data_IF_092026175209
#
_entry.id   IF_092026175209
#
_cell.length_a   1.000
_cell.length_b   1.000
_cell.length_c   1.000
_cell.angle_alpha   90.00
_cell.angle_beta   90.00
_cell.angle_gamma   90.00
#
_symmetry.space_group_name_H-M   'P 1'
#
loop_
_entity.id
_entity.type
_entity.pdbx_description
1 polymer ?
#
# COMPACT_ATOMS: atom_id res chain seq x y z
N UNK A 1 12.97 -61.34 -30.21
CA UNK A 1 12.15 -60.73 -29.15
C UNK A 1 13.35 -59.99 -27.97
N UNK A 2 13.85 -58.92 -28.94
CA UNK A 2 14.60 -57.11 -28.01
C UNK A 2 14.35 -56.35 -29.24
N UNK A 3 12.91 -56.02 -29.39
CA UNK A 3 13.29 -54.41 -30.58
C UNK A 3 11.67 -53.57 -29.42
N UNK A 4 10.72 -54.21 -28.64
CA UNK A 4 9.60 -53.57 -28.49
C UNK A 4 9.61 -52.90 -26.81
N UNK A 5 10.87 -53.14 -25.86
CA UNK A 5 10.93 -52.29 -24.50
C UNK A 5 11.44 -51.13 -24.84
N UNK A 6 12.20 -50.74 -26.02
CA UNK A 6 12.55 -49.24 -25.92
C UNK A 6 11.41 -48.33 -26.38
N UNK A 7 10.82 -48.68 -27.08
CA UNK A 7 9.19 -47.58 -27.66
C UNK A 7 8.66 -47.31 -26.10
N UNK A 8 8.30 -47.95 -25.34
CA UNK A 8 7.16 -48.05 -24.27
C UNK A 8 8.09 -47.53 -22.73
N UNK A 9 9.32 -46.73 -23.44
CA UNK A 9 10.10 -46.53 -21.84
C UNK A 9 10.35 -44.77 -22.58
N UNK A 10 9.92 -44.47 -23.70
CA UNK A 10 10.54 -43.17 -24.28
C UNK A 10 9.22 -42.40 -23.95
N UNK A 11 7.75 -43.06 -24.21
CA UNK A 11 6.42 -42.48 -24.04
C UNK A 11 6.39 -42.66 -22.74
N UNK A 12 6.93 -43.64 -21.40
CA UNK A 12 6.89 -42.98 -20.19
C UNK A 12 7.34 -41.70 -19.81
N UNK A 13 8.68 -41.86 -20.19
CA UNK A 13 9.74 -40.23 -20.17
C UNK A 13 9.00 -39.10 -20.68
N UNK A 14 8.07 -38.65 -21.70
CA UNK A 14 7.44 -37.76 -22.65
C UNK A 14 5.84 -37.46 -21.76
N UNK A 15 5.94 -38.23 -20.72
CA UNK A 15 4.61 -37.87 -19.90
C UNK A 15 4.74 -37.51 -18.61
N UNK A 16 6.14 -37.31 -18.11
CA UNK A 16 6.06 -36.83 -17.07
C UNK A 16 7.01 -35.32 -17.02
N UNK A 17 7.30 -34.65 -18.26
CA UNK A 17 7.51 -33.35 -18.63
C UNK A 17 5.73 -32.06 -18.58
N UNK A 18 4.95 -33.15 -18.68
CA UNK A 18 3.64 -32.16 -18.89
C UNK A 18 3.23 -31.97 -16.84
N UNK A 19 4.44 -31.14 -15.93
CA UNK A 19 4.35 -30.24 -15.19
C UNK A 19 3.39 -29.24 -15.03
N UNK A 20 1.93 -29.51 -15.18
CA UNK A 20 0.54 -28.65 -15.13
C UNK A 20 1.19 -27.85 -14.39
N UNK A 21 1.43 -26.46 -14.38
CA UNK A 21 2.31 -25.58 -13.23
C UNK A 21 0.71 -25.22 -12.58
N UNK A 22 0.56 -26.07 -11.63
CA UNK A 22 -1.21 -26.16 -10.64
C UNK A 22 -0.80 -24.08 -10.22
N UNK A 23 -1.64 -23.66 -11.32
CA UNK A 23 -1.87 -22.63 -10.77
C UNK A 23 -2.41 -21.88 -9.26
N UNK A 24 -1.67 -21.26 -8.46
CA UNK A 24 -2.05 -20.78 -7.05
C UNK A 24 -3.02 -20.31 -7.01
N UNK A 25 -4.40 -20.84 -7.11
CA UNK A 25 -5.61 -19.70 -7.12
C UNK A 25 -6.53 -19.59 -5.23
N UNK A 26 -6.27 -18.01 -5.39
CA UNK A 26 -6.77 -17.80 -4.06
C UNK A 26 -8.23 -16.99 -4.06
N UNK A 27 -9.01 -17.17 -2.83
CA UNK A 27 -10.61 -16.82 -2.88
C UNK A 27 -10.72 -15.84 -2.24
N UNK A 28 -11.23 -14.25 -1.82
CA UNK A 28 -11.49 -14.33 -0.57
C UNK A 28 -12.84 -13.06 -1.25
N UNK A 29 -13.86 -12.35 0.14
CA UNK A 29 -14.79 -11.43 -0.55
C UNK A 29 -14.05 -10.21 -0.87
N UNK A 30 -12.83 -10.26 -0.19
CA UNK A 30 -12.35 -8.39 -0.70
C UNK A 30 -10.59 -9.17 -1.16
N UNK A 31 -10.32 -8.23 -2.18
CA UNK A 31 -8.34 -8.52 -2.78
C UNK A 31 -8.32 -6.99 -3.01
N UNK A 32 -6.73 -6.87 -1.76
CA UNK A 32 -6.64 -5.37 -1.62
C UNK A 32 -4.78 -5.85 -2.48
N UNK A 33 -4.78 -4.86 -3.51
CA UNK A 33 -3.77 -4.97 -4.17
C UNK A 33 -3.06 -3.56 -3.94
N UNK A 34 -1.36 -3.91 -3.05
CA UNK A 34 -0.79 -3.17 -2.54
C UNK A 34 -0.29 -3.29 -1.15
N UNK A 35 0.75 -2.64 -0.43
CA UNK A 35 1.64 -2.57 0.64
C UNK A 35 1.59 -1.94 1.64
N UNK A 36 0.69 -0.52 0.79
CA UNK A 36 0.79 0.84 1.84
C UNK A 36 0.21 0.71 2.98
N UNK A 37 -0.03 2.03 3.87
CA UNK A 37 -0.93 2.13 5.37
C UNK A 37 -2.18 1.76 4.97
N UNK A 38 -2.75 2.38 3.61
CA UNK A 38 -4.01 2.27 3.37
C UNK A 38 -4.55 0.87 3.55
N UNK A 39 -3.84 -0.01 2.56
CA UNK A 39 -3.52 -1.40 2.45
C UNK A 39 -4.28 -2.28 3.49
N UNK A 40 -3.42 -1.91 4.49
CA UNK A 40 -3.44 -2.51 5.97
C UNK A 40 -4.67 -2.08 6.28
N UNK A 41 -4.78 -0.37 6.76
CA UNK A 41 -6.03 0.10 7.60
C UNK A 41 -7.51 -0.74 6.59
N UNK A 42 -7.97 -0.75 5.52
CA UNK A 42 -9.06 -1.53 4.72
C UNK A 42 -8.69 -2.75 4.92
N UNK A 43 -7.94 -3.80 5.07
CA UNK A 43 -8.18 -4.79 5.60
C UNK A 43 -8.57 -5.07 7.01
N UNK A 44 -7.61 -4.30 7.90
CA UNK A 44 -8.52 -4.51 9.33
C UNK A 44 -9.77 -4.60 9.21
N UNK A 45 -10.23 -3.00 8.79
CA UNK A 45 -11.74 -2.97 8.27
C UNK A 45 -12.77 -3.77 7.94
N UNK A 46 -12.26 -4.31 6.67
CA UNK A 46 -12.87 -5.15 6.18
C UNK A 46 -12.80 -6.63 7.30
N UNK A 47 -11.72 -7.08 7.53
CA UNK A 47 -11.88 -8.17 8.87
C UNK A 47 -12.84 -7.70 9.67
N UNK A 48 -12.79 -6.58 10.78
CA UNK A 48 -13.86 -6.04 11.85
C UNK A 48 -15.30 -6.53 10.95
N UNK A 49 -15.71 -6.16 9.77
CA UNK A 49 -16.77 -6.37 9.55
C UNK A 49 -16.99 -7.70 9.09
N UNK A 50 -16.56 -8.94 9.21
CA UNK A 50 -16.03 -10.27 9.21
C UNK A 50 -16.50 -10.72 7.74
N UNK A 51 -15.50 -9.94 6.96
CA UNK A 51 -15.54 -10.18 5.48
C UNK A 51 -14.10 -10.54 5.31
N UNK A 52 -13.85 -11.81 4.53
CA UNK A 52 -12.45 -12.53 3.96
C UNK A 52 -12.22 -11.50 3.23
N UNK A 53 -10.87 -11.11 3.37
CA UNK A 53 -9.69 -10.39 2.84
C UNK A 53 -8.69 -10.34 2.73
N UNK A 54 -7.79 -10.32 1.81
CA UNK A 54 -6.53 -11.02 1.47
C UNK A 54 -5.61 -9.33 0.43
N UNK A 55 -4.27 -9.40 1.15
CA UNK A 55 -3.75 -8.59 0.62
C UNK A 55 -2.85 -9.28 -0.21
N UNK A 56 -2.74 -8.84 -1.18
CA UNK A 56 -1.70 -9.10 -2.08
C UNK A 56 -0.48 -8.04 -2.76
N UNK A 57 0.71 -8.19 -3.07
CA UNK A 57 1.63 -7.12 -2.74
C UNK A 57 2.72 -7.38 -3.59
N UNK A 58 3.54 -6.42 -4.37
CA UNK A 58 5.02 -6.63 -4.29
C UNK A 58 6.30 -6.14 -3.34
N UNK A 59 5.20 -5.18 -2.09
CA UNK A 59 6.12 -5.07 -1.28
C UNK A 59 6.48 -5.92 -0.23
N UNK A 60 7.89 -6.28 0.47
CA UNK A 60 8.13 -7.52 1.65
C UNK A 60 7.92 -6.78 2.33
N UNK A 61 7.63 -5.63 2.86
CA UNK A 61 7.40 -4.67 4.13
C UNK A 61 5.97 -3.83 3.91
N UNK A 62 5.30 -3.79 4.71
CA UNK A 62 4.24 -3.12 5.03
C UNK A 62 3.97 -1.89 5.58
N UNK A 63 3.02 -0.83 5.55
CA UNK A 63 2.81 0.62 5.77
C UNK A 63 3.69 1.49 4.37
N UNK A 64 4.51 1.37 3.53
CA UNK A 64 4.44 2.62 2.32
C UNK A 64 5.43 3.35 2.98
N UNK A 65 5.38 4.77 2.68
CA UNK A 65 6.10 5.64 3.07
C UNK A 65 5.97 5.85 4.55
N UNK A 66 4.89 5.47 5.67
CA UNK A 66 4.90 5.33 7.12
C UNK A 66 5.68 4.41 7.10
N UNK A 67 6.38 3.24 6.84
CA UNK A 67 6.69 2.22 7.26
C UNK A 67 8.88 2.68 6.61
N UNK A 68 8.32 3.66 5.65
CA UNK A 68 9.73 3.14 4.75
C UNK A 68 10.59 4.65 4.53
N UNK A 69 10.43 5.79 5.87
CA UNK A 69 11.01 6.50 5.87
C UNK A 69 10.35 8.19 6.56
N UNK A 70 8.89 7.98 6.38
CA UNK A 70 8.00 8.93 6.81
C UNK A 70 7.34 8.90 7.84
N UNK A 71 8.71 8.85 9.02
CA UNK A 71 7.88 9.10 10.44
C UNK A 71 7.43 10.12 11.12
N UNK A 72 7.78 11.43 10.18
CA UNK A 72 7.85 12.90 11.07
C UNK A 72 6.32 13.14 10.21
N UNK A 73 5.07 12.89 10.81
CA UNK A 73 3.61 13.33 10.45
C UNK A 73 3.59 14.95 10.70
N UNK A 74 3.15 15.30 9.56
CA UNK A 74 2.52 16.55 9.56
C UNK A 74 1.14 17.01 9.80
N UNK A 75 1.01 17.02 11.69
CA UNK A 75 -0.04 16.84 12.28
C UNK A 75 -1.64 17.66 12.43
N UNK A 76 -0.91 19.06 11.96
CA UNK A 76 -1.70 20.60 11.72
C UNK A 76 -2.85 20.16 13.01
N UNK A 77 -4.45 20.14 12.38
CA UNK A 77 -5.04 19.90 13.21
C UNK A 77 -5.39 17.87 13.71
N UNK A 78 -4.61 17.86 14.64
CA UNK A 78 -4.55 16.44 15.07
C UNK A 78 -6.02 16.14 15.22
N UNK A 79 -7.62 16.76 16.05
CA UNK A 79 -8.36 16.23 16.13
C UNK A 79 -8.99 15.80 15.09
N UNK A 80 -8.44 15.52 13.41
CA UNK A 80 -9.59 15.64 12.10
C UNK A 80 -8.91 14.15 12.01
N UNK A 81 -8.09 13.89 12.96
CA UNK A 81 -7.67 12.15 12.41
C UNK A 81 -8.14 11.58 13.88
N UNK A 82 -9.39 10.81 12.91
CA UNK A 82 -10.19 9.69 13.99
C UNK A 82 -9.82 8.38 13.59
N UNK A 83 -10.81 6.76 13.73
CA UNK A 83 -10.96 5.94 13.47
C UNK A 83 -9.66 5.04 13.39
N UNK A 84 -9.23 4.02 12.10
CA UNK A 84 -7.93 3.09 12.37
C UNK A 84 -6.86 4.01 12.29
N UNK A 85 -6.45 5.14 11.76
CA UNK A 85 -5.91 5.76 11.74
C UNK A 85 -5.39 6.15 12.91
N UNK A 86 -6.50 6.98 13.96
CA UNK A 86 -5.86 7.51 14.88
C UNK A 86 -5.37 6.28 16.03
N UNK A 87 -6.07 5.06 15.46
CA UNK A 87 -5.79 3.74 16.60
C UNK A 87 -3.92 3.26 16.23
N UNK A 88 -3.85 3.54 14.68
CA UNK A 88 -2.49 3.50 15.02
C UNK A 88 -1.42 4.37 15.65
N UNK A 89 -1.78 5.58 15.16
CA UNK A 89 -0.60 6.58 16.32
C UNK A 89 -1.32 6.26 17.32
N UNK A 90 -2.36 5.91 18.39
CA UNK A 90 -2.34 5.38 19.62
C UNK A 90 -1.51 4.51 19.95
N UNK A 91 -1.65 3.22 18.78
CA UNK A 91 -0.29 1.77 19.47
C UNK A 91 0.95 2.92 19.07
N UNK A 92 1.19 3.93 18.19
CA UNK A 92 2.71 4.11 18.21
C UNK A 92 2.99 4.84 19.50
N UNK A 93 1.77 5.84 20.39
CA UNK A 93 2.07 6.21 22.09
C UNK A 93 2.44 4.99 22.43
N UNK A 94 1.50 4.01 22.51
CA UNK A 94 1.59 2.97 23.34
C UNK A 94 3.42 2.38 23.53
N UNK A 95 3.75 2.08 22.51
CA UNK A 95 5.02 1.47 21.43
C UNK A 95 6.01 2.63 22.79
N UNK A 96 5.81 4.00 22.73
CA UNK A 96 6.94 4.56 23.28
C UNK A 96 6.61 5.19 24.55
N UNK A 97 5.75 4.25 25.17
CA UNK A 97 5.92 4.61 26.33
C UNK A 97 6.32 3.53 27.26
N UNK A 98 7.09 2.38 26.42
CA UNK A 98 8.56 1.53 27.33
C UNK A 98 9.27 2.28 27.14
N UNK A 99 10.22 1.83 28.22
CA UNK A 99 11.60 2.65 28.19
C UNK A 99 12.79 1.94 27.40
N UNK A 100 12.61 0.51 27.45
CA UNK A 100 12.88 -0.18 26.08
C UNK A 100 13.06 0.17 24.76
N UNK A 101 11.88 1.07 24.37
CA UNK A 101 11.54 1.46 22.83
C UNK A 101 12.71 2.60 22.75
N UNK A 102 13.34 3.51 23.63
CA UNK A 102 14.13 4.15 23.78
C UNK A 102 15.92 4.30 23.28
N UNK A 103 15.98 3.59 22.50
CA UNK A 103 17.41 3.18 22.10
C UNK A 103 18.58 3.87 22.22
N UNK A 104 18.25 5.13 21.27
CA UNK A 104 19.43 6.31 21.23
C UNK A 104 19.17 7.35 22.18
N UNK A 105 18.38 8.04 22.61
CA UNK A 105 18.41 9.09 23.81
C UNK A 105 17.28 8.41 25.02
N UNK A 106 17.70 8.91 25.85
CA UNK A 106 16.06 9.23 26.78
C UNK A 106 14.83 9.80 26.91
N UNK A 107 14.24 8.63 27.09
CA UNK A 107 12.51 9.96 26.77
C UNK A 107 12.64 11.37 27.18
N UNK A 108 12.99 11.12 28.50
CA UNK A 108 13.27 12.80 28.94
C UNK A 108 13.90 13.53 28.83
N UNK A 109 15.00 13.13 27.56
CA UNK A 109 15.66 13.99 26.86
C UNK A 109 14.94 14.54 25.36
N UNK A 110 14.10 13.48 24.95
CA UNK A 110 13.66 14.18 23.71
C UNK A 110 12.75 15.42 23.48
N UNK A 111 13.08 16.42 22.20
CA UNK A 111 12.39 17.24 22.43
C UNK A 111 10.80 17.50 22.06
N UNK A 112 10.32 16.17 22.11
CA UNK A 112 8.39 16.61 21.47
C UNK A 112 7.87 17.52 21.05
N UNK A 113 9.24 17.63 19.92
CA UNK A 113 9.10 18.34 18.73
C UNK A 113 8.27 17.73 17.69
N UNK A 114 7.10 17.73 17.25
CA UNK A 114 6.31 17.66 16.19
C UNK A 114 6.48 18.74 14.87
N UNK A 115 5.45 18.08 13.74
CA UNK A 115 5.19 18.66 12.95
C UNK A 115 3.92 19.52 12.65
N UNK A 116 3.83 20.67 13.11
CA UNK A 116 2.34 21.44 13.63
C UNK A 116 1.60 20.91 14.81
N UNK A 117 2.44 19.70 15.25
CA UNK A 117 1.47 18.69 16.61
C UNK A 117 2.80 18.46 17.63
N UNK A 118 2.96 17.97 18.99
CA UNK A 118 3.79 17.69 19.43
C UNK A 118 4.41 16.46 18.66
N UNK A 119 5.26 15.93 19.33
CA UNK A 119 5.82 14.39 18.61
C UNK A 119 5.23 12.95 19.17
N UNK A 120 4.76 13.53 20.80
CA UNK A 120 4.24 12.62 21.39
C UNK A 120 3.24 13.58 22.52
N UNK A 121 1.57 13.29 22.26
CA UNK A 121 0.98 13.82 22.73
C UNK A 121 0.14 13.23 24.09
N UNK A 122 0.76 13.56 25.20
CA UNK A 122 -0.31 12.68 26.19
C UNK A 122 -1.52 13.26 26.51
N UNK A 123 -1.91 14.38 26.11
CA UNK A 123 -3.29 14.68 26.12
C UNK A 123 -4.03 14.40 25.42
N UNK A 124 -3.98 13.41 24.35
CA UNK A 124 -4.74 12.60 23.23
C UNK A 124 -4.24 11.48 23.38
N UNK A 125 -3.42 10.93 24.08
CA UNK A 125 -2.99 9.97 23.86
C UNK A 125 -2.25 9.68 22.38
N UNK A 126 -1.37 10.42 21.31
CA UNK A 126 -1.21 9.75 20.64
C UNK A 126 0.57 10.12 20.09
N UNK A 127 1.10 9.94 18.90
CA UNK A 127 2.52 9.92 18.69
C UNK A 127 2.30 10.16 17.31
N UNK A 128 3.07 11.69 16.39
CA UNK A 128 2.70 12.25 15.12
C UNK A 128 4.65 11.94 15.21
N UNK A 129 5.12 11.53 15.75
CA UNK A 129 6.73 10.87 15.37
C UNK A 129 7.11 9.95 16.00
N UNK A 130 7.74 9.17 14.50
CA UNK A 130 8.30 7.80 15.33
C UNK A 130 9.13 7.16 14.03
N UNK A 131 9.90 5.92 14.42
CA UNK A 131 10.57 5.19 13.42
C UNK A 131 9.86 4.46 12.48
N UNK A 132 10.32 3.88 11.34
CA UNK A 132 9.88 3.24 10.29
C UNK A 132 9.40 2.00 10.64
N UNK A 133 10.77 1.28 11.30
CA UNK A 133 10.27 -0.19 11.50
C UNK A 133 9.77 -0.31 12.88
N UNK A 134 8.90 0.90 13.61
CA UNK A 134 8.16 0.55 14.48
C UNK A 134 6.64 1.12 13.76
N UNK A 135 6.49 1.80 12.64
CA UNK A 135 5.17 1.91 11.72
C UNK A 135 4.96 0.56 11.67
N UNK A 136 6.00 -0.79 10.99
CA UNK A 136 6.27 -1.77 10.17
C UNK A 136 6.11 -2.57 11.22
N UNK A 137 6.33 -2.86 12.39
CA UNK A 137 5.78 -3.97 13.59
C UNK A 137 3.85 -3.54 13.85
N UNK A 138 3.90 -2.34 13.70
CA UNK A 138 2.44 -2.21 14.00
C UNK A 138 1.46 -2.32 13.01
N UNK A 139 1.78 -2.22 11.68
CA UNK A 139 1.46 -2.89 10.46
C UNK A 139 1.24 -4.41 10.94
N UNK A 140 1.93 -5.24 10.98
CA UNK A 140 2.27 -6.39 11.29
C UNK A 140 1.31 -7.27 12.39
N UNK A 141 1.30 -6.06 13.49
CA UNK A 141 0.69 -6.59 14.64
C UNK A 141 -1.22 -6.31 14.66
N UNK A 142 -1.26 -5.86 13.30
CA UNK A 142 -2.41 -5.71 12.80
C UNK A 142 -2.86 -6.57 11.96
N UNK A 143 -1.84 -7.18 11.21
CA UNK A 143 -2.15 -8.30 10.28
C UNK A 143 -2.61 -9.60 10.87
N UNK A 144 -1.87 -9.51 12.17
CA UNK A 144 -2.23 -10.95 13.17
C UNK A 144 -3.35 -10.79 13.72
N UNK A 145 -3.34 -9.43 14.71
CA UNK A 145 -4.71 -9.49 15.50
C UNK A 145 -5.70 -10.05 14.71
N UNK A 146 -5.94 -10.19 13.13
CA UNK A 146 -7.36 -9.92 12.61
C UNK A 146 -6.93 -11.37 11.54
N UNK A 147 -5.30 -11.86 11.71
CA UNK A 147 -5.19 -12.96 11.19
C UNK A 147 -5.73 -12.98 9.43
N UNK A 148 -5.12 -11.64 9.04
CA UNK A 148 -5.40 -11.25 7.41
C UNK A 148 -3.99 -11.91 6.40
N UNK A 149 -4.69 -12.65 5.43
CA UNK A 149 -3.59 -13.08 4.48
C UNK A 149 -3.09 -12.18 4.16
N UNK A 150 -1.62 -12.29 3.84
CA UNK A 150 -0.48 -11.53 3.18
C UNK A 150 -0.07 -11.97 2.49
N UNK A 151 -0.10 -11.68 0.83
CA UNK A 151 1.05 -12.58 0.21
C UNK A 151 2.05 -11.25 -0.55
N UNK A 152 3.28 -10.92 0.17
CA UNK A 152 4.51 -10.56 -0.12
C UNK A 152 4.86 -10.60 -1.71
N UNK A 153 5.77 -9.81 -2.19
CA UNK A 153 6.60 -10.21 -3.53
C UNK A 153 5.67 -10.88 -4.22
N UNK A 154 4.76 -10.45 -4.60
CA UNK A 154 3.82 -10.43 -5.14
C UNK A 154 3.17 -9.61 -6.50
N UNK A 155 3.89 -9.59 -7.65
CA UNK A 155 3.84 -8.39 -8.77
C UNK A 155 2.68 -8.60 -9.37
N UNK A 156 1.87 -7.62 -9.67
CA UNK A 156 0.59 -7.85 -11.33
C UNK A 156 1.20 -8.02 -12.33
N UNK A 157 0.95 -8.65 -13.04
CA UNK A 157 0.75 -8.61 -14.08
C UNK A 157 0.44 -7.57 -15.19
N UNK A 158 1.32 -6.96 -15.57
CA UNK A 158 0.15 -4.95 -16.10
C UNK A 158 -0.65 -5.42 -17.19
N UNK A 159 -0.32 -6.27 -18.10
CA UNK A 159 -1.07 -5.73 -19.39
C UNK A 159 -2.35 -6.88 -19.60
N UNK A 160 -2.58 -7.96 -18.33
CA UNK A 160 -3.21 -8.62 -18.62
C UNK A 160 -3.88 -9.77 -17.33
N UNK A 161 -3.22 -9.06 -16.30
CA UNK A 161 -3.04 -9.20 -15.02
C UNK A 161 -4.83 -9.49 -14.36
N UNK A 162 -5.34 -7.76 -14.75
CA UNK A 162 -6.83 -7.83 -13.96
C UNK A 162 -7.63 -8.58 -15.24
N UNK A 163 -8.85 -9.32 -14.46
CA UNK A 163 -9.53 -10.05 -15.36
C UNK A 163 -10.89 -9.23 -14.80
N UNK A 164 -11.25 -8.17 -16.18
CA UNK A 164 -12.72 -7.64 -16.28
C UNK A 164 -13.51 -8.18 -17.15
N UNK A 165 -14.97 -8.20 -16.15
CA UNK A 165 -16.31 -8.50 -17.19
C UNK A 165 -17.70 -7.74 -16.65
N UNK A 166 -17.62 -7.07 -17.82
CA UNK A 166 -18.94 -6.08 -17.66
C UNK A 166 -18.51 -5.31 -16.49
N UNK A 167 -17.38 -4.28 -17.12
CA UNK A 167 -16.63 -2.83 -16.47
C UNK A 167 -16.13 -3.61 -14.13
N UNK A 168 -16.68 -4.78 -14.68
CA UNK A 168 -16.09 -5.36 -12.64
C UNK A 168 -15.01 -6.14 -13.19
N UNK A 169 -14.08 -6.07 -11.97
CA UNK A 169 -12.72 -6.60 -11.86
C UNK A 169 -13.25 -7.99 -11.02
N UNK A 170 -12.88 -9.23 -11.71
CA UNK A 170 -13.50 -11.07 -11.08
C UNK A 170 -12.47 -11.43 -10.64
N UNK A 171 -10.73 -11.42 -10.91
CA UNK A 171 -10.23 -11.84 -10.84
C UNK A 171 -8.46 -10.85 -11.11
N UNK A 172 -7.32 -10.55 -10.02
CA UNK A 172 -6.20 -10.48 -10.68
C UNK A 172 -4.96 -11.69 -10.59
N UNK A 173 -4.11 -11.49 -11.97
CA UNK A 173 -3.32 -12.14 -11.72
C UNK A 173 -1.79 -11.72 -11.62
N UNK A 174 -1.15 -12.52 -10.94
CA UNK A 174 0.27 -11.75 -10.50
C UNK A 174 1.13 -12.72 -11.30
N UNK A 175 2.75 -12.24 -12.02
CA UNK A 175 3.86 -13.07 -12.76
C UNK A 175 3.83 -14.01 -12.02
N UNK A 176 3.65 -14.38 -11.31
CA UNK A 176 4.25 -15.81 -10.37
C UNK A 176 3.33 -16.77 -11.00
N UNK A 177 1.91 -16.34 -11.74
CA UNK A 177 1.38 -17.16 -12.07
C UNK A 177 0.30 -16.88 -11.40
N UNK A 178 0.46 -16.93 -9.63
CA UNK A 178 -0.77 -16.68 -8.58
C UNK A 178 -2.09 -15.59 -8.98
N UNK A 179 -3.01 -16.17 -8.64
CA UNK A 179 -4.17 -16.08 -9.05
C UNK A 179 -5.11 -15.73 -8.02
N UNK A 180 -5.33 -14.49 -7.75
CA UNK A 180 -6.93 -14.02 -6.60
C UNK A 180 -8.07 -13.53 -7.25
N UNK A 181 -9.20 -14.23 -7.11
CA UNK A 181 -10.58 -13.71 -7.52
C UNK A 181 -11.12 -12.99 -5.84
N UNK A 182 -11.97 -12.30 -6.39
CA UNK A 182 -12.57 -11.52 -5.39
C UNK A 182 -14.20 -10.96 -5.68
N UNK A 183 -14.92 -10.70 -5.13
CA UNK A 183 -15.97 -10.20 -5.24
C UNK A 183 -15.84 -8.32 -5.13
N UNK A 184 -14.76 -7.80 -4.56
CA UNK A 184 -14.56 -6.63 -4.59
C UNK A 184 -12.79 -6.50 -4.52
N UNK A 185 -12.58 -5.44 -5.05
CA UNK A 185 -11.09 -5.09 -5.48
C UNK A 185 -10.88 -3.79 -5.02
N UNK A 186 -9.37 -3.65 -4.56
CA UNK A 186 -8.98 -1.90 -3.47
C UNK A 186 -7.51 -2.25 -4.17
N UNK A 187 -7.46 -1.13 -4.70
CA UNK A 187 -6.08 -0.64 -5.71
C UNK A 187 -5.44 -0.15 -4.15
N UNK A 188 -4.20 -0.18 -3.20
CA UNK A 188 -3.63 0.28 -2.76
C UNK A 188 -2.30 0.28 -2.84
N UNK A 189 -1.90 0.66 -4.30
CA UNK A 189 -0.59 1.08 -4.52
C UNK A 189 -0.56 2.58 -4.66
N UNK A 190 0.59 3.44 -4.87
CA UNK A 190 0.71 4.73 -4.81
C UNK A 190 -0.11 5.01 -6.08
N UNK A 191 0.32 4.37 -7.22
CA UNK A 191 0.02 4.85 -8.75
C UNK A 191 -1.28 4.58 -9.30
N UNK A 192 -2.02 3.42 -8.36
CA UNK A 192 -3.21 2.86 -8.98
C UNK A 192 -3.00 2.28 -10.50
N UNK A 193 -2.24 1.12 -10.03
CA UNK A 193 -1.29 0.13 -10.93
C UNK A 193 -2.70 -1.27 -11.20
N UNK A 194 -3.13 -1.17 -10.28
CA UNK A 194 -4.68 -2.22 -10.65
C UNK A 194 -5.27 -1.31 -10.87
N UNK A 195 -5.82 -0.43 -11.07
CA UNK A 195 -6.92 0.42 -11.57
C UNK A 195 -6.65 0.35 -13.39
N UNK A 196 -5.11 0.85 -13.47
CA UNK A 196 -4.96 0.93 -14.50
C UNK A 196 -4.85 -0.13 -15.42
N UNK A 197 -4.35 -0.97 -14.91
CA UNK A 197 -4.64 -2.37 -15.45
C UNK A 197 -5.73 -3.04 -15.89
N UNK A 198 -6.73 -3.00 -14.94
CA UNK A 198 -8.09 -2.77 -15.04
C UNK A 198 -9.42 -1.96 -16.43
N UNK A 199 -8.01 -0.91 -16.59
CA UNK A 199 -8.66 -0.15 -17.71
C UNK A 199 -9.43 1.33 -17.23
N UNK A 200 -9.38 1.48 -16.20
CA UNK A 200 -9.96 2.99 -15.37
C UNK A 200 -9.06 4.10 -16.39
N UNK A 201 -10.18 4.71 -16.96
CA UNK A 201 -9.31 5.82 -17.22
C UNK A 201 -8.62 7.27 -16.15
N UNK A 202 -7.51 7.12 -16.79
CA UNK A 202 -6.59 8.18 -15.71
C UNK A 202 -6.17 9.23 -16.56
N UNK A 203 -5.10 10.55 -15.86
CA UNK A 203 -4.59 11.86 -16.80
C UNK A 203 -3.65 11.58 -16.58
N UNK A 204 -2.30 11.62 -17.25
CA UNK A 204 -1.40 11.82 -17.42
C UNK A 204 -0.56 13.37 -17.12
N UNK A 205 -0.23 13.82 -15.87
CA UNK A 205 0.63 14.99 -15.66
C UNK A 205 -0.56 16.16 -15.45
N UNK A 206 -1.08 17.22 -15.62
CA UNK A 206 -1.95 18.50 -14.94
C UNK A 206 -2.90 18.91 -15.85
N UNK A 207 -3.99 18.50 -15.64
CA UNK A 207 -5.19 19.16 -16.71
C UNK A 207 -5.14 20.71 -16.92
N UNK A 208 -5.74 20.67 -17.98
CA UNK A 208 -5.94 22.23 -18.08
C UNK A 208 -7.37 22.60 -17.40
N UNK A 209 -7.98 24.02 -17.41
CA UNK A 209 -8.93 24.79 -16.75
C UNK A 209 -10.11 24.16 -17.30
N UNK A 210 -9.74 24.10 -18.54
CA UNK A 210 -11.01 24.06 -19.20
C UNK A 210 -11.55 22.47 -19.52
N UNK A 211 -10.94 21.32 -18.92
CA UNK A 211 -11.27 19.92 -18.80
C UNK A 211 -12.38 19.70 -17.97
N UNK A 212 -12.36 20.62 -16.61
CA UNK A 212 -12.99 20.20 -16.00
C UNK A 212 -14.02 21.50 -15.26
N UNK A 213 -13.74 22.46 -15.95
CA UNK A 213 -13.86 23.99 -16.11
C UNK A 213 -13.55 24.50 -14.29
N UNK A 214 -12.28 24.06 -13.78
CA UNK A 214 -11.57 24.74 -12.66
C UNK A 214 -10.70 25.36 -13.12
N UNK A 215 -11.50 26.52 -12.32
CA UNK A 215 -11.00 28.14 -12.70
C UNK A 215 -9.12 27.97 -11.93
N UNK A 216 -8.67 27.53 -10.93
CA UNK A 216 -7.52 27.54 -10.57
C UNK A 216 -6.96 26.09 -10.70
N UNK A 217 -7.05 25.19 -11.75
CA UNK A 217 -6.31 24.20 -12.68
C UNK A 217 -5.67 24.80 -13.65
N UNK A 218 -4.30 23.69 -14.15
CA UNK A 218 -3.49 23.92 -15.11
C UNK A 218 -2.38 25.02 -14.48
N UNK A 219 -1.37 25.01 -15.39
CA UNK A 219 -0.29 25.86 -15.21
C UNK A 219 -1.05 27.25 -15.44
N UNK A 220 -0.78 28.15 -14.90
CA UNK A 220 -1.38 29.50 -14.58
C UNK A 220 -0.12 30.52 -14.48
N UNK A 221 0.13 31.27 -15.87
CA UNK A 221 1.56 32.28 -15.51
C UNK A 221 0.72 33.34 -15.49
N UNK A 222 1.71 34.15 -14.47
CA UNK A 222 1.16 35.37 -13.95
C UNK A 222 0.41 35.42 -12.78
N UNK A 223 -0.08 34.00 -12.81
CA UNK A 223 -0.81 34.72 -11.48
C UNK A 223 -0.47 33.97 -9.95
N UNK A 224 -0.52 34.42 -9.01
CA UNK A 224 0.33 34.31 -7.84
C UNK A 224 -0.26 34.31 -6.63
N UNK A 225 -1.11 33.25 -6.99
CA UNK A 225 -2.46 32.66 -5.85
C UNK A 225 -1.45 32.14 -4.29
N UNK A 226 -0.59 31.49 -4.90
CA UNK A 226 0.24 30.69 -3.94
C UNK A 226 1.55 31.17 -3.91
N UNK A 227 2.18 31.15 -2.21
CA UNK A 227 3.52 31.36 -2.46
C UNK A 227 4.52 30.54 -3.00
N UNK A 228 4.39 29.96 -4.19
CA UNK A 228 5.41 28.93 -5.25
C UNK A 228 5.82 29.56 -6.18
N UNK A 229 6.39 30.99 -6.04
CA UNK A 229 6.74 31.84 -6.78
C UNK A 229 7.90 32.45 -6.53
N UNK A 230 8.98 32.89 -7.12
CA UNK A 230 10.30 33.93 -6.80
C UNK A 230 9.41 35.07 -6.43
N UNK A 231 9.61 35.64 -5.40
CA UNK A 231 9.42 36.71 -4.96
C UNK A 231 10.36 38.11 -5.14
N UNK A 232 11.42 37.69 -5.70
CA UNK A 232 12.69 38.43 -6.81
C UNK A 232 13.02 37.71 -7.67
N UNK A 233 13.39 38.71 -8.71
CA UNK A 233 13.57 38.09 -10.06
C UNK A 233 15.04 37.02 -9.09
N UNK A 234 15.05 35.86 -9.88
CA UNK A 234 16.19 35.11 -9.87
C UNK A 234 16.85 34.45 -11.21
N UNK A 235 18.19 34.55 -11.37
CA UNK A 235 18.95 34.25 -12.46
C UNK A 235 19.72 33.68 -11.77
N UNK A 236 19.56 31.81 -12.58
CA UNK A 236 20.45 30.78 -12.34
C UNK A 236 22.12 31.19 -12.85
N UNK A 237 22.50 31.99 -13.29
CA UNK A 237 24.17 32.21 -13.84
C UNK A 237 24.64 33.80 -13.12
N UNK A 238 23.83 34.26 -12.10
CA UNK A 238 24.29 35.27 -11.04
C UNK A 238 24.73 34.90 -9.76
#
# INVERSE_FOLDING_TARGET
MKRSVTAFLHFILVLSLCMCRQQRTYKADIIIYGGTSAAVIAAVQAARMQRSVIIVCPDRHLGGLTSGGLGWTDGGNTAAIGGLAREFYGRVYEHYQNPQAWKWQKKSEFSNRGQGAKALNDDDRTAWTFEPHVAEKIFNEFIREYDIAVHRDEWLERDAGAMVVDGRITAIRMVSGAKFSGKMFIDATYEGDLLAAAGVSYHVGREAKGVYGETWNGVQTGVLHHAHYFSAPIDPYV
#
